data_IF_950347503383
#
_entry.id   IF_950347503383
#
_cell.length_a   1.000
_cell.length_b   1.000
_cell.length_c   1.000
_cell.angle_alpha   90.00
_cell.angle_beta   90.00
_cell.angle_gamma   90.00
#
_symmetry.space_group_name_H-M   'P 1'
#
loop_
_entity.id
_entity.type
_entity.pdbx_description
1 polymer ?
#
# COMPACT_ATOMS: atom_id res chain seq x y z
N UNK A 1 2.37 80.81 38.79
CA UNK A 1 1.39 81.33 38.80
C UNK A 1 1.89 81.84 37.61
N UNK A 2 0.10 81.91 36.99
CA UNK A 2 -1.38 82.47 37.35
C UNK A 2 -1.89 81.43 36.98
N UNK A 3 -3.32 81.31 37.80
CA UNK A 3 -4.44 80.89 37.22
C UNK A 3 -5.42 81.25 35.54
N UNK A 4 -5.61 80.98 35.03
CA UNK A 4 -6.55 80.66 34.22
C UNK A 4 -8.19 80.28 34.35
N UNK A 5 -9.05 80.93 34.53
CA UNK A 5 -10.36 81.07 34.83
C UNK A 5 -11.41 79.97 33.62
N UNK A 6 -12.11 79.13 34.20
CA UNK A 6 -12.98 78.39 33.19
C UNK A 6 -13.99 79.31 32.90
N UNK A 7 -14.41 79.51 31.90
CA UNK A 7 -15.96 80.01 31.28
C UNK A 7 -16.81 79.07 30.71
N UNK A 8 -18.22 78.76 31.33
CA UNK A 8 -19.28 77.70 30.54
C UNK A 8 -19.64 78.61 29.62
N UNK A 9 -19.83 77.82 28.66
CA UNK A 9 -21.07 77.90 27.21
C UNK A 9 -22.27 77.07 27.54
N UNK A 10 -23.42 77.56 27.17
CA UNK A 10 -24.45 76.79 27.63
C UNK A 10 -24.76 76.28 26.32
N UNK A 11 -25.39 74.95 26.87
CA UNK A 11 -25.52 73.65 25.89
C UNK A 11 -27.30 74.19 25.12
N UNK A 12 -27.62 74.10 23.77
CA UNK A 12 -28.51 73.92 23.17
C UNK A 12 -29.74 72.97 23.20
N UNK A 13 -31.13 72.84 23.45
CA UNK A 13 -31.87 72.21 23.45
C UNK A 13 -32.15 71.16 22.61
N UNK A 14 -32.21 70.04 23.71
CA UNK A 14 -32.41 68.32 22.54
C UNK A 14 -33.37 68.14 21.73
N UNK A 15 -33.60 68.20 20.72
CA UNK A 15 -34.91 67.76 19.77
C UNK A 15 -34.98 66.04 19.15
N UNK A 16 -35.39 65.93 20.50
CA UNK A 16 -36.43 64.12 19.90
C UNK A 16 -36.45 63.83 18.68
N UNK A 17 -35.98 63.33 17.39
CA UNK A 17 -36.11 62.73 16.81
C UNK A 17 -36.30 61.22 16.80
N UNK A 18 -37.43 60.88 16.29
CA UNK A 18 -38.02 59.53 16.82
C UNK A 18 -37.78 59.22 15.57
N UNK A 19 -36.73 58.03 15.14
CA UNK A 19 -36.25 57.27 13.85
C UNK A 19 -36.92 56.20 13.80
N UNK A 20 -37.80 55.86 13.11
CA UNK A 20 -38.34 54.78 12.90
C UNK A 20 -37.29 53.55 12.53
N UNK A 21 -37.16 52.28 12.98
CA UNK A 21 -36.27 51.52 13.11
C UNK A 21 -36.65 51.00 12.07
N UNK A 22 -36.89 50.47 10.68
CA UNK A 22 -37.33 49.48 9.57
C UNK A 22 -36.55 48.21 10.12
N UNK A 23 -37.45 47.23 10.85
CA UNK A 23 -36.55 46.16 11.05
C UNK A 23 -37.11 45.28 9.33
N UNK A 24 -35.63 45.29 8.52
CA UNK A 24 -35.92 44.31 7.42
C UNK A 24 -35.59 43.06 8.13
N UNK A 25 -36.66 42.25 7.63
CA UNK A 25 -36.43 40.77 8.08
C UNK A 25 -35.29 39.71 7.35
N UNK A 26 -34.03 39.47 8.25
CA UNK A 26 -32.75 39.01 7.77
C UNK A 26 -33.06 37.66 7.34
N UNK A 27 -33.58 37.27 6.12
CA UNK A 27 -34.14 35.96 5.80
C UNK A 27 -32.82 35.06 5.53
N UNK A 28 -32.43 34.31 6.99
CA UNK A 28 -31.96 33.13 7.59
C UNK A 28 -32.22 32.10 6.41
N UNK A 29 -31.49 32.38 5.26
CA UNK A 29 -31.12 31.39 4.02
C UNK A 29 -30.39 30.14 5.25
N UNK A 30 -31.30 28.98 5.49
CA UNK A 30 -30.99 27.99 6.17
C UNK A 30 -30.53 27.06 5.08
N UNK A 31 -29.00 27.04 4.83
CA UNK A 31 -28.30 26.19 3.66
C UNK A 31 -28.54 24.70 4.16
N UNK A 32 -29.64 24.20 3.82
CA UNK A 32 -29.74 23.05 4.45
C UNK A 32 -28.85 22.02 3.49
N UNK A 33 -27.77 21.45 4.35
CA UNK A 33 -26.73 21.03 3.06
C UNK A 33 -27.56 19.38 3.38
N UNK A 34 -27.48 19.30 1.97
CA UNK A 34 -27.88 17.88 1.84
C UNK A 34 -26.91 16.63 2.60
N UNK A 35 -27.82 16.12 3.60
CA UNK A 35 -26.49 14.88 3.78
C UNK A 35 -25.97 14.33 2.63
N UNK A 36 -24.71 13.68 2.70
CA UNK A 36 -23.80 12.59 1.43
C UNK A 36 -25.15 12.14 1.52
N UNK A 37 -25.22 11.35 0.21
CA UNK A 37 -25.91 10.35 -0.28
C UNK A 37 -24.94 9.29 0.04
N UNK A 38 -23.77 8.93 -0.16
CA UNK A 38 -22.45 8.32 0.18
C UNK A 38 -22.11 7.83 1.16
N UNK A 39 -21.78 6.69 1.64
CA UNK A 39 -20.53 7.30 2.11
C UNK A 39 -19.11 6.10 1.93
N UNK A 40 -18.41 6.82 1.55
CA UNK A 40 -17.01 5.99 1.15
C UNK A 40 -16.11 5.21 1.61
N UNK A 41 -15.48 4.50 2.12
CA UNK A 41 -14.41 4.26 3.01
C UNK A 41 -13.64 3.96 1.79
N UNK A 42 -12.56 5.52 1.96
CA UNK A 42 -11.60 5.84 0.93
C UNK A 42 -10.39 5.62 1.67
N UNK A 43 -9.47 4.15 1.08
CA UNK A 43 -8.08 4.28 1.28
C UNK A 43 -6.74 5.51 1.48
N UNK A 44 -7.28 6.28 0.72
CA UNK A 44 -6.24 7.53 0.79
C UNK A 44 -6.87 8.80 1.81
N UNK A 45 -8.29 8.49 2.55
CA UNK A 45 -8.76 9.64 2.83
C UNK A 45 -6.98 10.42 3.87
N UNK A 46 -6.56 9.77 4.34
CA UNK A 46 -5.11 10.68 5.13
C UNK A 46 -4.14 10.83 4.46
N UNK A 47 -4.08 10.79 3.30
CA UNK A 47 -2.98 11.25 2.23
C UNK A 47 -2.90 12.62 1.45
N UNK A 48 -2.34 13.50 2.04
CA UNK A 48 -1.99 14.79 1.64
C UNK A 48 -1.03 14.96 0.14
N UNK A 49 -1.83 14.83 -1.02
CA UNK A 49 -1.24 14.66 -2.26
C UNK A 49 -0.12 15.41 -2.27
N UNK A 50 0.11 16.58 -1.95
CA UNK A 50 0.90 17.89 -2.24
C UNK A 50 2.24 17.76 -1.59
N UNK A 51 2.40 16.79 -0.26
CA UNK A 51 3.36 17.13 1.00
C UNK A 51 3.56 15.49 0.99
N UNK A 52 2.83 14.53 0.85
CA UNK A 52 3.59 13.10 0.86
C UNK A 52 3.99 12.28 -0.20
N UNK A 53 5.16 11.92 -0.34
CA UNK A 53 6.00 11.37 -0.98
C UNK A 53 5.48 10.19 -1.20
N UNK A 54 6.27 9.46 -2.71
CA UNK A 54 5.61 8.38 -2.95
C UNK A 54 6.84 7.55 -3.19
N UNK A 55 6.99 6.38 -2.37
CA UNK A 55 7.64 5.76 -2.34
C UNK A 55 7.95 3.86 -2.71
N UNK A 56 8.92 3.95 -3.86
CA UNK A 56 8.74 2.61 -4.73
C UNK A 56 9.48 1.17 -3.44
N UNK A 57 8.47 0.97 -3.51
CA UNK A 57 8.51 -0.33 -2.31
C UNK A 57 8.48 -1.78 -2.93
N UNK A 58 9.28 -3.09 -2.00
CA UNK A 58 9.23 -4.58 -2.50
C UNK A 58 9.14 -4.78 -1.57
N UNK A 59 8.30 -6.49 -0.92
CA UNK A 59 8.08 -6.63 -0.04
C UNK A 59 7.84 -8.45 -0.27
N UNK A 60 8.56 -8.41 -1.50
CA UNK A 60 8.45 -10.43 -1.55
C UNK A 60 9.91 -10.54 -2.65
N UNK A 61 11.32 -11.08 -1.83
CA UNK A 61 12.54 -11.40 -2.75
C UNK A 61 13.56 -11.96 -1.76
N UNK A 62 13.69 -12.85 -3.08
CA UNK A 62 14.88 -14.00 -2.14
C UNK A 62 15.83 -13.79 -2.45
N UNK A 63 16.81 -14.48 -1.61
CA UNK A 63 18.66 -14.44 -2.13
C UNK A 63 19.05 -15.66 -1.94
N UNK A 64 20.21 -15.85 -2.12
CA UNK A 64 21.15 -17.19 -1.78
C UNK A 64 21.14 -17.67 -0.03
N UNK A 65 20.59 -17.14 0.75
CA UNK A 65 19.96 -18.37 1.87
C UNK A 65 19.10 -18.87 1.67
N UNK A 66 18.14 -18.78 1.26
CA UNK A 66 16.56 -19.59 0.51
C UNK A 66 16.72 -20.36 -0.60
N UNK A 67 16.70 -19.64 -1.98
CA UNK A 67 16.35 -20.34 -2.89
C UNK A 67 16.68 -19.17 -4.25
N UNK A 68 17.20 -18.26 -4.08
CA UNK A 68 17.53 -16.81 -4.34
C UNK A 68 19.28 -17.07 -5.29
N UNK A 69 19.25 -16.66 -6.46
CA UNK A 69 20.73 -16.77 -7.00
C UNK A 69 21.39 -15.86 -6.55
N UNK A 70 21.01 -14.16 -6.22
CA UNK A 70 21.80 -13.72 -5.58
C UNK A 70 22.14 -13.89 -4.42
N UNK A 71 23.07 -13.16 -3.90
CA UNK A 71 23.21 -12.91 -2.62
C UNK A 71 22.66 -11.60 -1.94
N UNK A 72 22.58 -11.58 -0.29
CA UNK A 72 21.96 -10.44 0.20
C UNK A 72 22.45 -8.74 -0.46
N UNK A 73 23.60 -8.78 -0.47
CA UNK A 73 24.24 -7.63 -0.83
C UNK A 73 23.80 -7.08 -2.44
N UNK A 74 23.92 -7.80 -3.51
CA UNK A 74 23.37 -7.54 -4.88
C UNK A 74 21.63 -7.32 -4.78
N UNK A 75 21.29 -8.52 -4.23
CA UNK A 75 19.59 -7.81 -4.04
C UNK A 75 19.50 -6.62 -3.66
N UNK A 76 20.09 -6.13 -2.40
CA UNK A 76 19.74 -4.80 -2.04
C UNK A 76 20.59 -3.20 -2.91
N UNK A 77 21.74 -3.93 -3.43
CA UNK A 77 22.51 -2.65 -4.67
C UNK A 77 21.59 -2.91 -5.73
N UNK A 78 20.99 -4.21 -6.00
CA UNK A 78 19.83 -3.81 -7.26
C UNK A 78 18.61 -3.23 -7.30
N UNK A 79 17.87 -3.02 -6.44
CA UNK A 79 16.95 -2.66 -5.55
C UNK A 79 16.82 -1.49 -5.33
N UNK A 80 17.85 -0.70 -4.84
CA UNK A 80 18.42 0.46 -4.69
C UNK A 80 18.82 0.95 -5.63
N UNK A 81 19.78 0.90 -7.26
CA UNK A 81 19.89 1.22 -8.62
C UNK A 81 18.48 1.51 -9.33
N UNK A 82 17.04 1.24 -9.04
CA UNK A 82 16.02 0.89 -9.28
C UNK A 82 14.99 2.40 -8.42
N UNK A 83 16.19 2.53 -7.98
CA UNK A 83 15.24 3.54 -7.12
C UNK A 83 14.21 2.53 -6.01
N UNK A 84 14.30 1.86 -5.10
CA UNK A 84 13.24 1.15 -4.05
C UNK A 84 14.21 1.87 -2.77
N UNK A 85 12.93 2.51 -2.32
CA UNK A 85 13.04 2.78 -0.89
C UNK A 85 12.40 2.46 0.17
N UNK A 86 11.85 1.52 0.14
CA UNK A 86 11.32 0.03 0.85
C UNK A 86 11.88 -0.99 0.43
N UNK A 87 11.92 -1.95 1.10
CA UNK A 87 12.68 -3.32 0.77
C UNK A 87 12.75 -4.41 1.96
N UNK A 88 11.70 -5.17 1.69
CA UNK A 88 11.88 -6.88 2.57
C UNK A 88 12.05 -7.83 1.59
N UNK A 89 13.36 -8.14 2.53
CA UNK A 89 14.30 -9.49 2.38
C UNK A 89 13.45 -10.62 2.85
N UNK A 90 13.07 -10.98 2.07
CA UNK A 90 11.95 -12.57 2.45
C UNK A 90 12.28 -14.23 2.41
N UNK A 91 13.62 -14.19 2.93
CA UNK A 91 14.27 -15.45 2.57
C UNK A 91 13.31 -16.67 3.15
N UNK A 92 12.96 -17.62 2.22
CA UNK A 92 11.77 -19.06 2.68
C UNK A 92 12.24 -19.40 4.26
N UNK A 93 11.47 -19.63 5.22
CA UNK A 93 11.52 -19.38 6.42
C UNK A 93 12.92 -18.96 7.50
N UNK A 94 13.39 -17.97 6.88
CA UNK A 94 14.85 -17.03 7.22
C UNK A 94 14.39 -15.71 7.33
N UNK A 95 15.11 -15.19 8.77
CA UNK A 95 14.63 -13.52 8.67
C UNK A 95 16.29 -12.99 8.03
N UNK A 96 16.47 -12.52 7.02
CA UNK A 96 17.67 -11.97 6.32
C UNK A 96 17.88 -10.46 6.62
N UNK A 97 17.79 -10.12 8.22
CA UNK A 97 17.79 -8.42 8.50
C UNK A 97 18.35 -8.67 10.04
N UNK A 98 19.41 -7.43 10.28
CA UNK A 98 19.11 -6.55 9.43
C UNK A 98 20.32 -7.08 8.19
N UNK A 99 20.31 -6.29 6.66
CA UNK A 99 21.26 -6.81 5.66
C UNK A 99 22.43 -6.72 6.09
N UNK A 100 22.61 -5.77 6.19
CA UNK A 100 24.06 -5.83 6.77
C UNK A 100 25.06 -6.25 7.26
N UNK A 101 24.09 -7.60 8.39
CA UNK A 101 24.97 -8.80 8.96
C UNK A 101 25.55 -9.95 8.09
N UNK A 102 24.65 -9.93 7.02
CA UNK A 102 24.69 -11.09 5.69
C UNK A 102 25.41 -10.55 4.53
N UNK A 103 26.90 -10.57 4.97
CA UNK A 103 28.20 -10.20 4.38
C UNK A 103 28.62 -11.07 3.44
N UNK A 104 27.68 -12.57 3.30
CA UNK A 104 28.73 -13.78 2.58
C UNK A 104 27.71 -14.56 2.43
N UNK A 105 27.58 -15.42 1.20
CA UNK A 105 27.29 -16.80 0.75
C UNK A 105 26.79 -17.77 1.71
N UNK A 106 26.14 -17.53 2.64
CA UNK A 106 25.75 -18.94 3.22
C UNK A 106 24.52 -19.54 2.59
N UNK A 107 24.83 -19.89 1.39
CA UNK A 107 23.81 -21.23 0.26
C UNK A 107 23.02 -21.53 1.06
N UNK A 108 22.07 -22.26 1.19
CA UNK A 108 21.28 -22.84 1.58
C UNK A 108 21.48 -24.10 0.15
N UNK A 109 20.75 -25.80 0.69
CA UNK A 109 21.26 -26.90 -0.14
C UNK A 109 20.56 -26.12 -1.74
N UNK A 110 19.75 -25.44 -1.34
CA UNK A 110 18.99 -25.26 -2.80
C UNK A 110 19.25 -23.88 -3.77
N UNK A 111 20.06 -23.37 -2.52
CA UNK A 111 20.75 -22.30 -3.36
C UNK A 111 22.03 -22.11 -4.37
N UNK A 112 22.61 -23.42 -3.61
CA UNK A 112 24.09 -24.18 -4.22
C UNK A 112 23.12 -24.65 -5.33
N UNK A 113 22.71 -25.48 -6.00
CA UNK A 113 22.24 -25.77 -7.29
C UNK A 113 21.77 -25.03 -8.17
N UNK A 114 21.24 -23.82 -7.46
CA UNK A 114 20.72 -22.57 -8.55
C UNK A 114 22.11 -22.06 -8.68
N UNK A 115 23.21 -21.85 -8.05
CA UNK A 115 24.10 -21.21 -8.44
C UNK A 115 25.47 -21.75 -9.36
N UNK A 116 25.25 -23.33 -9.10
CA UNK A 116 26.23 -24.23 -9.90
C UNK A 116 25.77 -23.84 -11.25
N UNK A 117 24.27 -23.69 -11.65
CA UNK A 117 24.13 -23.65 -12.87
C UNK A 117 24.15 -21.91 -13.60
N UNK A 118 23.91 -21.12 -12.77
CA UNK A 118 24.56 -19.54 -13.30
C UNK A 118 25.17 -18.60 -12.10
N UNK A 119 26.38 -19.08 -11.79
CA UNK A 119 26.91 -18.79 -10.51
C UNK A 119 27.62 -17.12 -10.84
N UNK A 120 26.78 -15.77 -10.41
CA UNK A 120 27.10 -14.93 -10.70
C UNK A 120 27.92 -14.64 -9.47
N UNK A 121 29.10 -14.47 -10.26
CA UNK A 121 30.71 -13.94 -9.35
C UNK A 121 30.24 -12.41 -8.95
N UNK A 122 30.22 -12.43 -7.40
CA UNK A 122 30.31 -10.87 -6.85
C UNK A 122 31.80 -10.26 -7.03
N UNK A 123 32.12 -8.80 -7.23
CA UNK A 123 33.35 -8.61 -6.89
C UNK A 123 33.80 -8.69 -5.56
N UNK A 124 34.95 -9.22 -5.11
CA UNK A 124 35.60 -9.94 -4.21
C UNK A 124 35.81 -8.14 -2.36
N UNK A 125 35.88 -7.02 -3.28
CA UNK A 125 36.28 -5.40 -2.85
C UNK A 125 35.23 -4.63 -2.17
N UNK A 126 33.43 -5.24 -2.56
CA UNK A 126 32.52 -4.75 -1.89
C UNK A 126 32.67 -4.11 -0.15
N UNK A 127 32.65 -3.38 0.57
CA UNK A 127 32.46 -2.91 1.84
C UNK A 127 31.17 -2.64 2.39
N UNK A 128 30.70 -3.66 3.21
CA UNK A 128 29.36 -4.09 3.70
C UNK A 128 29.10 -2.54 4.42
N UNK A 129 29.91 -1.84 4.78
CA UNK A 129 29.36 -0.40 5.75
C UNK A 129 28.73 0.39 5.01
N UNK A 130 29.15 0.47 3.72
CA UNK A 130 28.59 1.61 2.84
C UNK A 130 26.83 1.19 2.49
N UNK A 131 26.63 -0.28 2.68
CA UNK A 131 25.11 -0.39 2.38
C UNK A 131 24.11 -0.38 3.88
N UNK A 132 24.26 0.01 4.72
CA UNK A 132 23.18 0.88 5.64
C UNK A 132 22.15 1.31 5.12
N UNK A 133 20.78 0.77 5.72
CA UNK A 133 19.76 1.69 5.17
C UNK A 133 19.76 3.14 5.37
N UNK A 134 20.02 3.76 6.41
CA UNK A 134 20.27 4.96 6.07
C UNK A 134 21.17 5.68 4.79
N UNK A 135 22.89 5.36 5.27
CA UNK A 135 23.18 5.61 3.73
C UNK A 135 22.77 5.21 2.53
N UNK A 136 21.99 4.41 2.18
CA UNK A 136 21.03 3.88 1.04
C UNK A 136 19.94 5.09 0.76
N UNK A 137 19.53 5.92 1.76
CA UNK A 137 17.97 6.13 1.81
C UNK A 137 16.87 5.27 2.12
N UNK A 138 17.23 3.98 2.00
CA UNK A 138 16.49 2.79 2.24
C UNK A 138 15.81 2.14 3.86
N UNK A 139 14.50 1.24 3.67
CA UNK A 139 14.45 0.94 5.50
C UNK A 139 14.38 -0.87 4.97
N UNK A 140 15.18 -1.30 5.57
CA UNK A 140 15.08 -2.81 5.62
C UNK A 140 14.08 -3.06 6.51
N UNK A 141 13.12 -3.78 5.88
CA UNK A 141 12.32 -4.10 6.86
C UNK A 141 12.42 -5.52 7.21
N UNK A 142 12.07 -6.26 8.74
CA UNK A 142 12.52 -7.72 9.27
C UNK A 142 11.22 -8.40 8.45
N UNK A 143 11.79 -9.27 7.81
CA UNK A 143 10.61 -10.03 7.04
C UNK A 143 10.94 -11.23 6.76
N UNK A 144 10.39 -12.47 6.86
CA UNK A 144 10.99 -13.54 6.20
C UNK A 144 9.19 -14.21 5.33
N UNK A 145 9.42 -15.09 4.75
CA UNK A 145 8.28 -16.16 3.67
C UNK A 145 8.27 -17.27 4.61
N UNK A 146 7.00 -17.44 5.34
CA UNK A 146 6.34 -18.79 5.92
C UNK A 146 5.96 -19.76 4.89
N UNK A 147 6.68 -20.52 4.16
CA UNK A 147 6.78 -21.49 2.77
C UNK A 147 6.47 -22.66 3.63
N UNK A 148 6.06 -23.35 4.94
CA UNK A 148 5.58 -24.69 5.07
C UNK A 148 3.97 -25.09 5.13
N UNK A 149 3.44 -24.33 4.56
CA UNK A 149 2.28 -24.49 4.36
C UNK A 149 1.70 -23.32 2.89
N UNK A 150 0.13 -22.78 2.72
CA UNK A 150 -0.04 -21.99 2.07
C UNK A 150 1.38 -20.46 2.50
N UNK A 151 1.65 -19.75 1.12
CA UNK A 151 2.96 -19.25 1.86
C UNK A 151 2.50 -17.85 1.80
N UNK A 152 3.29 -17.24 3.11
CA UNK A 152 2.68 -16.22 3.85
C UNK A 152 4.19 -14.91 3.76
N UNK A 153 4.03 -13.67 4.00
CA UNK A 153 4.94 -13.14 4.54
C UNK A 153 5.01 -12.49 6.02
N UNK A 154 5.56 -12.65 6.71
CA UNK A 154 5.48 -12.15 7.81
C UNK A 154 6.06 -10.96 8.45
N UNK A 155 5.80 -10.03 8.37
CA UNK A 155 6.65 -8.27 8.55
C UNK A 155 6.61 -7.97 9.97
N UNK A 156 7.79 -7.37 10.17
CA UNK A 156 7.98 -6.39 11.69
C UNK A 156 8.12 -7.42 13.19
N UNK A 157 8.08 -8.54 12.75
CA UNK A 157 7.69 -9.87 13.92
C UNK A 157 9.36 -9.56 14.64
N UNK A 158 8.94 -10.01 15.92
CA UNK A 158 9.85 -9.47 16.98
C UNK A 158 10.91 -11.05 16.78
N UNK A 159 10.73 -12.13 15.66
CA UNK A 159 11.46 -13.25 16.45
C UNK A 159 13.30 -12.83 16.61
N UNK A 160 13.44 -13.65 17.40
CA UNK A 160 14.84 -13.77 17.72
C UNK A 160 15.54 -14.53 16.53
N UNK A 161 16.93 -13.76 15.91
CA UNK A 161 17.74 -14.05 15.57
C UNK A 161 17.75 -15.26 14.89
N UNK A 162 18.33 -15.53 13.19
CA UNK A 162 18.12 -16.25 12.34
C UNK A 162 18.95 -17.46 13.37
N UNK A 163 18.30 -18.24 13.43
CA UNK A 163 19.15 -19.32 13.74
C UNK A 163 20.19 -20.23 12.60
N UNK A 164 21.09 -19.94 11.76
CA UNK A 164 21.73 -20.42 10.96
C UNK A 164 20.45 -22.17 10.87
N UNK A 165 20.24 -22.43 9.96
CA UNK A 165 20.21 -23.88 9.22
C UNK A 165 18.53 -24.14 10.18
N UNK A 166 17.94 -23.52 10.99
CA UNK A 166 16.61 -23.88 11.37
C UNK A 166 15.38 -22.93 11.23
N UNK A 167 14.63 -23.84 10.10
CA UNK A 167 13.59 -23.26 9.25
C UNK A 167 12.59 -22.27 10.53
N UNK A 168 12.32 -21.49 10.46
CA UNK A 168 11.26 -20.39 10.69
C UNK A 168 9.99 -20.70 10.57
N UNK A 169 9.65 -21.92 10.04
CA UNK A 169 8.45 -22.18 9.78
C UNK A 169 8.22 -22.52 11.33
N UNK A 170 6.53 -21.80 12.12
CA UNK A 170 6.31 -21.79 12.98
C UNK A 170 5.05 -22.66 12.86
N UNK A 171 4.97 -23.25 12.08
CA UNK A 171 4.00 -24.32 11.94
C UNK A 171 4.00 -25.09 10.61
N UNK A 172 3.40 -26.42 9.95
CA UNK A 172 2.66 -26.99 8.89
C UNK A 172 1.30 -26.26 8.86
N UNK A 173 0.48 -25.57 9.77
CA UNK A 173 -0.56 -24.86 10.10
C UNK A 173 -0.55 -23.55 10.01
N UNK A 174 -1.66 -22.95 8.79
CA UNK A 174 -1.45 -21.40 8.58
C UNK A 174 -2.15 -20.88 9.91
N UNK A 175 -3.23 -21.68 10.99
CA UNK A 175 -3.59 -20.62 11.45
C UNK A 175 -2.54 -20.31 12.64
N UNK A 176 -1.71 -21.93 13.02
CA UNK A 176 -0.50 -21.97 14.45
C UNK A 176 0.30 -20.55 13.68
N UNK A 177 0.79 -20.87 12.54
CA UNK A 177 1.60 -19.73 12.13
C UNK A 177 1.18 -18.33 12.07
N UNK A 178 -0.22 -17.67 11.76
CA UNK A 178 -0.78 -16.50 11.92
C UNK A 178 -1.10 -15.97 13.41
N UNK A 179 -0.79 -17.09 14.18
CA UNK A 179 -1.53 -16.36 15.70
C UNK A 179 0.39 -16.20 16.43
N UNK A 180 0.85 -17.13 15.92
CA UNK A 180 2.52 -16.80 16.50
C UNK A 180 3.29 -15.74 15.66
N UNK A 181 2.97 -15.27 14.74
CA UNK A 181 3.15 -13.45 13.91
C UNK A 181 2.57 -12.52 15.19
N UNK A 182 1.23 -13.14 15.35
CA UNK A 182 0.48 -12.00 15.74
C UNK A 182 0.76 -11.96 17.10
N UNK A 183 1.53 -12.82 18.27
CA UNK A 183 1.53 -12.41 19.71
C UNK A 183 3.48 -12.17 19.44
N UNK A 184 4.09 -12.18 18.34
CA UNK A 184 5.04 -11.25 18.20
C UNK A 184 4.68 -9.97 17.49
N UNK A 185 3.59 -9.35 17.53
CA UNK A 185 3.27 -8.18 16.69
C UNK A 185 3.72 -8.06 15.58
N UNK A 186 4.14 -9.29 14.74
CA UNK A 186 3.84 -8.87 13.42
C UNK A 186 2.64 -8.77 12.73
N UNK A 187 2.87 -8.53 11.33
CA UNK A 187 1.89 -8.26 10.18
C UNK A 187 1.60 -9.68 8.99
N UNK A 188 0.56 -10.01 8.47
CA UNK A 188 1.37 -11.05 7.29
C UNK A 188 0.10 -10.32 6.17
N UNK A 189 1.08 -10.95 5.24
CA UNK A 189 0.01 -11.10 4.06
C UNK A 189 0.20 -12.54 3.40
N UNK A 190 -0.83 -12.88 2.60
CA UNK A 190 -0.71 -14.12 1.45
C UNK A 190 -0.12 -13.63 0.15
N UNK A 191 1.22 -14.79 -0.08
CA UNK A 191 1.97 -14.79 -1.30
C UNK A 191 1.06 -15.36 -2.01
N UNK A 192 1.21 -15.24 -3.37
CA UNK A 192 0.88 -15.60 -4.41
C UNK A 192 -0.59 -16.95 -4.64
N UNK A 193 -1.45 -16.46 -3.81
CA UNK A 193 -2.25 -17.17 -3.32
C UNK A 193 -3.25 -17.69 -3.89
N UNK A 194 -3.40 -17.83 -5.74
CA UNK A 194 -3.76 -18.29 -6.75
C UNK A 194 -3.16 -19.78 -6.95
N UNK A 195 -1.93 -20.12 -6.84
CA UNK A 195 -1.21 -21.17 -6.46
C UNK A 195 -1.41 -22.21 -5.38
N UNK A 196 -2.87 -21.91 -4.52
CA UNK A 196 -3.36 -22.74 -3.68
C UNK A 196 -4.45 -23.37 -4.13
N UNK A 197 -4.90 -24.11 -3.89
CA UNK A 197 -6.36 -24.95 -4.32
C UNK A 197 -7.30 -24.83 -2.94
N UNK A 198 -7.77 -23.64 -2.43
CA UNK A 198 -8.35 -23.58 -1.13
C UNK A 198 -9.87 -22.78 -1.89
N UNK A 199 -10.55 -23.10 -1.27
CA UNK A 199 -11.99 -22.73 -1.20
C UNK A 199 -12.14 -21.29 -0.83
N UNK A 200 -12.81 -20.06 -1.71
CA UNK A 200 -13.04 -18.76 -1.33
C UNK A 200 -13.48 -18.62 0.48
N UNK A 201 -14.54 -19.75 0.77
CA UNK A 201 -15.03 -19.20 2.31
C UNK A 201 -13.40 -19.21 3.18
N UNK A 202 -12.64 -20.27 2.84
CA UNK A 202 -11.36 -20.46 3.58
C UNK A 202 -10.74 -19.32 3.65
N UNK A 203 -10.40 -18.40 2.66
CA UNK A 203 -9.94 -16.88 2.63
C UNK A 203 -10.74 -15.92 3.44
N UNK A 204 -12.11 -16.01 3.07
CA UNK A 204 -13.16 -15.13 3.71
C UNK A 204 -13.16 -15.27 4.97
N UNK A 205 -12.92 -16.50 5.83
CA UNK A 205 -12.66 -17.17 7.26
C UNK A 205 -11.44 -16.37 8.15
N UNK A 206 -10.40 -16.46 6.97
CA UNK A 206 -9.07 -16.54 7.61
C UNK A 206 -8.65 -15.45 8.15
N UNK A 207 -9.54 -14.10 7.08
CA UNK A 207 -8.95 -12.70 6.95
C UNK A 207 -10.27 -12.09 7.79
N UNK A 208 -11.20 -12.88 8.37
CA UNK A 208 -12.20 -12.42 9.29
C UNK A 208 -11.28 -12.58 10.57
N UNK A 209 -10.84 -13.85 10.47
CA UNK A 209 -10.57 -14.17 12.28
C UNK A 209 -8.87 -13.45 12.76
N UNK A 210 -8.31 -12.58 11.58
CA UNK A 210 -6.82 -12.02 11.77
C UNK A 210 -6.80 -11.18 11.00
N UNK A 211 -6.98 -10.05 12.15
CA UNK A 211 -6.89 -8.44 11.85
C UNK A 211 -5.43 -8.46 11.23
N UNK A 212 -4.38 -9.00 11.74
CA UNK A 212 -3.13 -8.67 11.70
C UNK A 212 -2.85 -9.30 9.71
N UNK A 213 -3.50 -10.09 9.49
CA UNK A 213 -3.42 -10.29 8.18
C UNK A 213 -4.20 -9.45 7.26
N UNK A 214 -3.24 -8.63 6.34
CA UNK A 214 -4.10 -7.25 5.89
C UNK A 214 -3.56 -7.37 4.27
N UNK A 215 -3.25 -7.74 3.76
CA UNK A 215 -3.58 -8.16 2.50
C UNK A 215 -2.90 -9.40 1.51
N UNK A 216 -2.67 -9.27 0.33
CA UNK A 216 -2.44 -10.51 -0.63
C UNK A 216 -2.16 -9.72 -1.95
N UNK A 217 -0.78 -10.81 -2.53
CA UNK A 217 -0.44 -10.21 -3.76
C UNK A 217 -1.46 -10.64 -5.05
N UNK A 218 -1.64 -9.82 -5.92
CA UNK A 218 -2.50 -9.37 -6.86
C UNK A 218 -1.88 -9.84 -8.56
N UNK A 219 -0.49 -9.64 -8.04
CA UNK A 219 0.70 -10.04 -9.29
C UNK A 219 1.93 -10.13 -8.32
N UNK A 220 2.24 -11.36 -9.05
CA UNK A 220 3.69 -12.37 -8.56
C UNK A 220 4.57 -12.67 -9.89
N UNK A 221 5.79 -12.42 -9.61
CA UNK A 221 6.98 -12.45 -10.90
C UNK A 221 6.46 -12.68 -11.82
N UNK A 222 5.96 -11.26 -12.28
CA UNK A 222 5.38 -10.79 -13.23
C UNK A 222 4.30 -11.38 -13.25
N UNK A 223 3.15 -12.02 -14.15
CA UNK A 223 1.91 -12.45 -13.80
C UNK A 223 2.08 -13.94 -13.90
N UNK A 224 3.03 -14.85 -12.77
CA UNK A 224 2.69 -16.03 -12.94
C UNK A 224 1.43 -16.63 -12.66
N UNK A 225 0.69 -15.98 -11.50
CA UNK A 225 -0.27 -16.69 -11.16
C UNK A 225 -1.76 -15.53 -11.31
N UNK A 226 -2.54 -15.78 -12.53
CA UNK A 226 -3.53 -14.32 -12.71
C UNK A 226 -4.73 -14.54 -11.88
N UNK A 227 -4.78 -16.28 -11.27
CA UNK A 227 -6.23 -16.19 -10.82
C UNK A 227 -5.97 -15.07 -9.29
N UNK A 228 -4.78 -14.81 -9.19
CA UNK A 228 -4.78 -14.01 -7.84
C UNK A 228 -6.06 -12.91 -7.60
N UNK A 229 -6.29 -12.28 -8.78
CA UNK A 229 -6.60 -10.88 -9.19
C UNK A 229 -8.09 -11.35 -8.62
N UNK A 230 -8.48 -12.57 -9.36
CA UNK A 230 -10.13 -13.30 -9.38
C UNK A 230 -10.34 -13.63 -7.74
N UNK A 231 -9.24 -14.11 -7.09
CA UNK A 231 -9.35 -14.72 -5.97
C UNK A 231 -9.52 -13.23 -5.01
N UNK A 232 -8.72 -12.04 -5.43
CA UNK A 232 -9.17 -10.75 -3.90
C UNK A 232 -10.80 -10.25 -4.64
N UNK A 233 -10.49 -10.10 -6.31
CA UNK A 233 -11.76 -9.41 -5.76
C UNK A 233 -13.00 -10.40 -5.00
N UNK A 234 -13.13 -11.55 -5.62
CA UNK A 234 -14.17 -12.70 -4.96
C UNK A 234 -13.94 -12.51 -3.41
N UNK A 235 -12.60 -11.95 -2.85
CA UNK A 235 -12.65 -12.19 -1.66
C UNK A 235 -13.62 -10.64 -1.33
N UNK A 236 -12.63 -9.34 -1.76
CA UNK A 236 -13.89 -8.41 -1.54
C UNK A 236 -15.15 -8.18 -1.72
N UNK A 237 -15.53 -8.92 -2.73
CA UNK A 237 -17.25 -9.35 -2.61
C UNK A 237 -17.91 -9.65 -2.03
N UNK A 238 -17.81 -10.44 -0.81
CA UNK A 238 -17.90 -10.57 0.66
C UNK A 238 -17.72 -10.34 1.37
N UNK A 239 -16.21 -9.26 1.68
CA UNK A 239 -15.84 -9.17 2.57
C UNK A 239 -16.20 -7.62 2.76
N UNK A 240 -16.27 -6.56 1.48
CA UNK A 240 -16.45 -5.10 1.65
C UNK A 240 -18.05 -4.95 2.19
N UNK A 241 -17.89 -3.75 2.76
CA UNK A 241 -16.83 -2.53 2.55
C UNK A 241 -16.42 -2.92 3.98
N UNK A 242 -16.85 -3.60 5.30
CA UNK A 242 -16.66 -4.29 6.30
C UNK A 242 -15.57 -4.50 6.93
N UNK A 243 -14.62 -5.39 6.05
CA UNK A 243 -13.13 -5.88 6.20
C UNK A 243 -12.02 -5.65 4.37
N UNK A 244 -11.64 -4.90 4.36
CA UNK A 244 -11.10 -4.29 3.21
C UNK A 244 -9.55 -5.20 3.77
N UNK A 245 -9.41 -5.92 2.26
CA UNK A 245 -8.13 -6.80 1.57
C UNK A 245 -7.05 -5.94 0.87
N UNK A 246 -5.80 -5.43 1.77
CA UNK A 246 -4.84 -4.56 0.32
C UNK A 246 -4.55 -5.28 -0.99
N UNK A 247 -4.22 -4.87 -1.57
CA UNK A 247 -3.88 -5.39 -2.73
C UNK A 247 -2.23 -5.34 -2.75
N UNK A 248 -1.43 -6.11 -3.24
CA UNK A 248 0.54 -5.88 -3.50
C UNK A 248 0.79 -6.26 -4.59
N UNK A 249 1.89 -6.44 -5.37
CA UNK A 249 2.55 -6.56 -6.50
C UNK A 249 4.10 -6.99 -5.91
N UNK A 250 4.62 -7.97 -5.90
CA UNK A 250 5.92 -7.91 -5.59
C UNK A 250 6.68 -9.10 -6.82
N UNK A 251 7.93 -8.94 -6.86
CA UNK A 251 9.01 -8.96 -7.88
C UNK A 251 9.17 -10.77 -7.63
N UNK A 252 9.32 -11.15 -5.97
CA UNK A 252 9.03 -12.68 -5.66
C UNK A 252 10.73 -13.40 -6.32
N UNK A 253 11.87 -11.88 -6.02
CA UNK A 253 12.70 -12.39 -7.30
C UNK A 253 13.71 -13.52 -6.25
N UNK A 254 14.23 -14.31 -7.50
CA UNK A 254 14.90 -15.55 -7.44
C UNK A 254 16.29 -15.57 -8.28
N UNK A 255 15.98 -14.49 -9.36
CA UNK A 255 16.76 -14.24 -10.61
C UNK A 255 16.97 -12.84 -10.85
N UNK A 256 18.36 -12.42 -11.59
CA UNK A 256 17.75 -10.75 -12.06
C UNK A 256 16.85 -10.53 -12.95
N UNK A 257 16.46 -11.51 -13.79
CA UNK A 257 15.32 -11.28 -14.59
C UNK A 257 13.52 -11.32 -14.04
N UNK A 258 13.38 -11.49 -12.74
CA UNK A 258 12.37 -11.41 -12.06
C UNK A 258 12.13 -9.80 -11.67
N UNK A 259 13.50 -9.30 -11.74
CA UNK A 259 13.71 -7.80 -10.63
C UNK A 259 13.13 -6.47 -11.50
N UNK A 260 11.75 -5.76 -10.57
CA UNK A 260 11.38 -4.70 -11.49
C UNK A 260 10.88 -4.86 -12.44
N UNK A 261 9.66 -6.08 -12.19
CA UNK A 261 8.74 -6.34 -12.99
C UNK A 261 7.35 -6.20 -12.14
N UNK A 262 7.16 -5.95 -10.77
CA UNK A 262 6.62 -6.00 -9.78
C UNK A 262 6.68 -5.15 -8.63
N UNK A 263 5.99 -4.00 -8.27
CA UNK A 263 6.53 -3.07 -7.11
C UNK A 263 4.91 -2.61 -6.68
N UNK A 264 5.10 -2.24 -5.40
CA UNK A 264 4.40 -0.81 -4.82
C UNK A 264 4.87 0.64 -4.68
N UNK A 265 3.96 1.38 -4.86
CA UNK A 265 4.37 2.78 -4.47
C UNK A 265 3.61 2.95 -3.22
N UNK A 266 4.23 3.10 -2.20
CA UNK A 266 4.31 3.35 -0.98
C UNK A 266 3.75 5.29 -0.63
N UNK A 267 2.65 5.85 -0.11
CA UNK A 267 1.94 7.03 -0.04
C UNK A 267 2.34 7.45 1.32
N UNK A 268 3.53 8.31 1.96
CA UNK A 268 3.81 8.43 3.42
C UNK A 268 4.76 9.54 3.71
N UNK A 269 3.87 10.26 4.72
CA UNK A 269 4.46 12.11 5.11
C UNK A 269 6.06 11.57 5.47
N UNK A 270 6.68 10.91 5.15
CA UNK A 270 8.06 10.53 4.59
C UNK A 270 8.47 8.90 5.26
N UNK A 271 10.13 8.94 5.21
CA UNK A 271 10.43 7.20 5.22
C UNK A 271 10.64 7.02 6.72
N UNK A 272 10.25 6.36 7.81
CA UNK A 272 10.48 5.15 8.61
C UNK A 272 9.66 3.75 8.83
N UNK A 273 10.09 3.47 9.02
CA UNK A 273 9.54 1.52 9.80
C UNK A 273 8.23 1.26 10.15
N UNK A 274 7.78 2.46 10.89
CA UNK A 274 6.76 3.04 11.72
C UNK A 274 5.32 3.51 10.51
N UNK A 275 6.11 4.11 9.75
CA UNK A 275 5.07 4.76 8.28
C UNK A 275 5.07 3.84 7.67
N UNK A 276 6.02 2.73 7.43
CA UNK A 276 5.98 2.21 6.11
C UNK A 276 4.59 0.79 6.65
N UNK A 277 4.93 0.20 8.07
CA UNK A 277 3.85 -0.34 8.43
C UNK A 277 3.14 -0.09 8.52
N UNK A 278 2.28 1.49 9.68
CA UNK A 278 0.86 1.95 8.93
C UNK A 278 0.76 1.90 7.32
N UNK A 279 1.55 2.19 6.24
CA UNK A 279 1.05 2.34 4.95
C UNK A 279 0.45 0.99 4.78
N UNK A 280 1.22 0.10 5.25
CA UNK A 280 1.27 -1.09 4.60
C UNK A 280 -0.43 -1.44 5.22
N UNK A 281 -0.61 -1.68 6.91
CA UNK A 281 -1.78 -1.81 7.34
C UNK A 281 -2.90 -1.26 6.96
N UNK A 282 -2.65 0.05 6.69
CA UNK A 282 -4.08 1.20 6.12
C UNK A 282 -4.29 1.14 4.61
N UNK A 283 -3.17 0.43 4.13
CA UNK A 283 -3.47 0.33 2.39
C UNK A 283 -2.93 2.06 2.03
N UNK A 284 -1.98 2.23 2.63
CA UNK A 284 -1.72 3.90 1.61
C UNK A 284 -0.49 3.55 0.68
N UNK A 285 -0.96 2.93 -0.20
CA UNK A 285 -0.39 2.51 -1.47
C UNK A 285 -0.87 2.11 -2.90
N UNK A 286 -0.49 2.46 -3.81
CA UNK A 286 -1.09 1.61 -5.47
C UNK A 286 0.50 0.67 -5.55
N UNK A 287 -0.76 -0.36 -6.12
CA UNK A 287 0.46 -1.42 -7.23
C UNK A 287 0.22 -1.42 -8.68
N UNK A 288 1.84 -1.63 -8.83
CA UNK A 288 2.16 -1.54 -10.37
C UNK A 288 2.48 -3.29 -10.74
N UNK A 289 2.51 -3.45 -12.28
CA UNK A 289 2.58 -4.66 -12.78
C UNK A 289 3.29 -4.03 -14.37
N UNK A 290 4.99 -4.36 -13.97
CA UNK A 290 5.48 -3.93 -15.78
C UNK A 290 6.42 -5.41 -16.32
N UNK A 291 5.54 -5.41 -17.27
CA UNK A 291 5.44 -7.16 -17.88
C UNK A 291 6.78 -7.05 -18.69
N UNK A 292 7.45 -5.26 -18.96
CA UNK A 292 9.02 -5.10 -19.61
C UNK A 292 9.91 -5.10 -18.69
N UNK A 293 9.63 -5.16 -17.45
CA UNK A 293 10.65 -4.55 -16.43
C UNK A 293 10.89 -3.11 -15.87
N UNK A 294 11.77 -2.98 -15.96
CA UNK A 294 12.52 -1.59 -15.69
C UNK A 294 13.01 -0.68 -16.93
N UNK A 295 13.51 -1.74 -17.98
CA UNK A 295 14.00 -1.56 -18.97
C UNK A 295 12.47 -1.18 -19.69
N UNK A 296 11.73 -1.69 -19.84
CA UNK A 296 10.49 -1.13 -20.61
C UNK A 296 9.84 0.26 -20.62
N UNK A 297 8.65 0.35 -20.80
CA UNK A 297 7.85 1.92 -21.04
C UNK A 297 7.59 2.44 -19.86
N UNK A 298 7.57 3.75 -19.54
CA UNK A 298 7.15 4.64 -18.41
C UNK A 298 6.03 4.05 -17.96
N UNK A 299 5.66 3.32 -16.71
CA UNK A 299 4.39 3.15 -16.39
C UNK A 299 3.39 4.30 -15.87
N UNK A 300 1.63 4.13 -15.48
CA UNK A 300 1.09 5.06 -14.82
C UNK A 300 1.38 5.98 -13.91
N UNK A 301 1.31 6.76 -13.13
CA UNK A 301 1.62 7.53 -11.98
C UNK A 301 0.59 8.13 -11.28
N UNK A 302 0.04 7.24 -10.47
CA UNK A 302 -1.44 8.16 -9.93
C UNK A 302 -0.23 9.81 -8.65
N UNK A 303 -1.15 10.84 -9.46
CA UNK A 303 -0.69 11.83 -8.83
C UNK A 303 -1.60 12.27 -7.73
N UNK A 304 -3.05 11.84 -7.73
CA UNK A 304 -4.08 12.35 -6.98
C UNK A 304 -5.36 11.62 -7.05
N UNK A 305 -6.01 10.85 -6.03
CA UNK A 305 -7.49 10.74 -5.67
C UNK A 305 -8.38 11.52 -5.08
N UNK A 306 -9.55 12.41 -5.35
CA UNK A 306 -10.55 12.71 -5.03
C UNK A 306 -11.28 12.20 -4.85
N UNK A 307 -11.86 11.80 -3.12
CA UNK A 307 -13.79 11.47 -3.37
C UNK A 307 -14.53 12.55 -2.62
N UNK A 308 -15.47 11.84 -3.26
CA UNK A 308 -17.06 13.48 -2.73
C UNK A 308 -17.74 12.21 -2.44
N UNK A 309 -18.20 12.27 -1.39
CA UNK A 309 -18.85 11.43 -0.32
C UNK A 309 -20.84 11.73 -0.73
N UNK A 310 -20.63 13.40 -0.91
CA UNK A 310 -21.65 14.55 -0.84
C UNK A 310 -22.38 14.08 -2.53
N UNK A 311 -21.43 13.79 -3.80
CA UNK A 311 -21.62 13.45 -4.95
C UNK A 311 -21.64 11.94 -5.37
N UNK A 312 -20.85 11.39 -4.40
CA UNK A 312 -20.89 10.23 -4.99
C UNK A 312 -20.09 9.93 -6.17
N UNK A 313 -18.72 10.65 -5.73
CA UNK A 313 -18.08 10.62 -6.98
C UNK A 313 -16.61 10.35 -6.47
N UNK A 314 -15.63 9.61 -7.18
CA UNK A 314 -14.14 8.97 -7.01
C UNK A 314 -13.32 9.72 -8.06
N UNK A 315 -12.77 10.40 -8.17
CA UNK A 315 -11.67 10.92 -9.18
C UNK A 315 -10.16 10.92 -9.43
N UNK A 316 -9.50 9.98 -10.45
CA UNK A 316 -7.99 9.71 -10.64
C UNK A 316 -7.15 10.89 -11.41
N UNK A 317 -6.34 11.59 -11.07
CA UNK A 317 -5.59 12.53 -11.57
C UNK A 317 -4.34 11.35 -11.87
N UNK A 318 -3.84 11.39 -13.29
CA UNK A 318 -2.94 10.56 -13.18
C UNK A 318 -2.20 10.67 -14.86
N UNK A 319 -0.86 10.46 -14.29
CA UNK A 319 -0.29 10.68 -15.48
C UNK A 319 0.41 9.25 -16.76
N UNK A 320 0.88 9.18 -17.60
CA UNK A 320 1.47 8.14 -18.19
C UNK A 320 0.47 7.11 -18.63
N UNK A 321 -0.98 7.25 -19.10
CA UNK A 321 -2.16 5.78 -18.53
C UNK A 321 -2.20 6.17 -20.18
N UNK A 322 -2.94 5.27 -20.42
CA UNK A 322 -3.82 5.56 -21.80
C UNK A 322 -5.37 5.26 -21.59
N UNK A 323 -5.34 4.88 -20.41
CA UNK A 323 -7.02 4.90 -19.83
C UNK A 323 -6.83 4.10 -18.55
N UNK A 324 -8.25 4.48 -17.82
CA UNK A 324 -8.71 4.38 -16.46
C UNK A 324 -9.41 3.43 -16.56
N UNK A 325 -9.83 2.43 -16.09
CA UNK A 325 -10.73 1.42 -15.91
C UNK A 325 -11.60 1.17 -14.41
N UNK A 326 -12.58 1.45 -13.99
CA UNK A 326 -13.29 0.68 -12.79
C UNK A 326 -13.88 -0.54 -12.75
N UNK A 327 -13.45 -1.00 -11.65
CA UNK A 327 -13.99 -2.44 -11.25
C UNK A 327 -14.69 -2.73 -10.29
N UNK A 328 -15.98 -3.36 -10.12
CA UNK A 328 -16.89 -3.51 -9.02
C UNK A 328 -16.81 -5.39 -9.12
N UNK A 329 -16.61 -5.67 -7.96
CA UNK A 329 -16.85 -7.27 -7.78
C UNK A 329 -16.14 -8.00 -9.12
N UNK A 330 -15.76 -7.64 -9.26
CA UNK A 330 -14.62 -8.43 -10.51
C UNK A 330 -15.11 -8.18 -11.84
N UNK A 331 -15.66 -7.03 -12.11
CA UNK A 331 -16.55 -6.71 -13.51
C UNK A 331 -16.21 -5.59 -13.33
N UNK A 332 -15.64 -4.58 -15.19
CA UNK A 332 -15.33 -3.15 -15.72
C UNK A 332 -16.61 -2.95 -15.31
N UNK A 333 -17.29 -1.87 -14.67
CA UNK A 333 -18.34 -1.00 -14.68
C UNK A 333 -18.36 0.07 -15.45
N UNK A 334 -17.32 1.14 -15.46
CA UNK A 334 -16.72 2.18 -15.82
C UNK A 334 -15.61 2.10 -16.72
N UNK A 335 -15.54 3.18 -17.74
CA UNK A 335 -13.99 3.73 -18.04
C UNK A 335 -14.21 5.07 -18.12
N UNK A 336 -12.84 6.07 -17.71
CA UNK A 336 -12.58 7.26 -17.34
C UNK A 336 -11.55 8.16 -16.16
N UNK A 337 -11.61 8.96 -15.69
CA UNK A 337 -10.97 9.17 -15.18
C UNK A 337 -11.73 9.89 -13.56
N UNK A 338 -12.75 9.41 -13.90
CA UNK A 338 -13.91 9.42 -12.66
C UNK A 338 -14.94 8.56 -12.93
N UNK A 339 -15.55 8.15 -11.88
CA UNK A 339 -16.31 7.34 -11.44
C UNK A 339 -17.62 8.51 -10.73
N UNK A 340 -19.03 8.31 -11.25
CA UNK A 340 -19.96 8.10 -10.27
C UNK A 340 -20.57 6.92 -10.08
N UNK A 341 -20.83 7.22 -8.52
CA UNK A 341 -21.36 6.15 -7.57
C UNK A 341 -23.26 5.57 -7.86
N UNK A 342 -23.41 6.81 -8.16
CA UNK A 342 -24.98 6.27 -9.11
C UNK A 342 -25.21 5.30 -10.80
N UNK A 343 -23.71 5.80 -10.95
CA UNK A 343 -23.87 4.47 -12.42
C UNK A 343 -23.49 3.13 -12.31
N UNK A 344 -22.97 2.29 -10.65
CA UNK A 344 -22.90 1.70 -9.92
C UNK A 344 -24.91 0.69 -10.42
N UNK A 345 -24.17 -0.77 -10.21
CA UNK A 345 -25.08 -1.49 -10.39
C UNK A 345 -25.87 -1.72 -8.36
N UNK A 346 -26.66 -1.60 -8.19
CA UNK A 346 -27.25 -1.84 -7.09
C UNK A 346 -27.09 -2.91 -5.70
N UNK A 347 -26.72 -2.68 -4.78
CA UNK A 347 -25.80 -3.40 -3.38
C UNK A 347 -24.15 -3.37 -4.16
N UNK A 348 -23.83 -2.73 -4.76
CA UNK A 348 -22.15 -2.69 -4.98
C UNK A 348 -21.77 -2.10 -3.89
N UNK A 349 -20.52 -2.87 -3.46
CA UNK A 349 -19.92 -2.68 -2.28
C UNK A 349 -19.16 -2.47 -1.89
N UNK A 350 -17.89 -2.45 -2.96
CA UNK A 350 -17.06 -1.91 -3.19
C UNK A 350 -16.28 -1.78 -4.63
N UNK A 351 -15.72 -0.42 -5.00
CA UNK A 351 -14.62 -0.01 -6.70
C UNK A 351 -13.62 -0.05 -6.70
N UNK A 352 -13.24 -0.29 -7.05
CA UNK A 352 -11.45 -0.21 -7.32
C UNK A 352 -11.02 0.37 -8.89
N UNK A 353 -9.63 0.99 -9.18
CA UNK A 353 -9.35 1.30 -10.65
C UNK A 353 -7.96 0.40 -10.98
N UNK A 354 -8.12 0.31 -12.06
CA UNK A 354 -6.55 0.21 -13.31
C UNK A 354 -6.36 1.00 -13.72
N UNK A 355 -5.49 1.89 -14.16
CA UNK A 355 -4.86 2.13 -14.83
C UNK A 355 -4.03 1.47 -15.89
N UNK A 356 -4.00 1.80 -17.29
CA UNK A 356 -3.38 1.16 -18.77
C UNK A 356 -2.80 2.09 -19.11
N UNK A 357 -1.06 1.30 -19.28
CA UNK A 357 -0.55 2.12 -19.97
C UNK A 357 0.15 1.55 -21.07
N UNK A 358 1.48 1.88 -21.18
CA UNK A 358 2.23 1.39 -22.63
C UNK A 358 3.23 -0.04 -21.86
N UNK A 359 3.59 -0.25 -22.96
CA UNK A 359 3.39 -2.13 -22.93
C UNK A 359 3.06 -2.84 -21.74
N UNK A 360 1.52 -2.83 -22.39
CA UNK A 360 0.92 -3.69 -21.41
C UNK A 360 1.13 -3.16 -19.74
N UNK A 361 1.19 -2.32 -19.34
CA UNK A 361 1.37 -1.89 -17.99
C UNK A 361 0.02 -1.50 -17.01
N UNK A 362 0.19 -2.10 -16.21
CA UNK A 362 -1.20 -1.51 -14.69
C UNK A 362 -0.84 -1.00 -13.86
N UNK A 363 -1.08 -0.34 -13.12
CA UNK A 363 -0.85 0.27 -12.18
C UNK A 363 -2.93 0.23 -11.28
N UNK A 364 -2.69 -0.63 -10.25
CA UNK A 364 -3.84 -0.07 -9.65
C UNK A 364 -4.00 0.74 -8.37
N UNK A 365 -5.57 0.65 -7.98
CA UNK A 365 -5.68 1.19 -6.40
C UNK A 365 -6.20 0.44 -5.89
N UNK A 366 -6.36 0.60 -4.37
CA UNK A 366 -6.87 0.04 -3.17
C UNK A 366 -8.27 0.15 -3.59
N UNK A 367 -8.87 -1.13 -2.75
CA UNK A 367 -10.57 -0.59 -3.25
C UNK A 367 -11.25 0.05 -2.08
N UNK A 368 -11.72 0.75 -2.82
CA UNK A 368 -12.66 1.77 -1.94
C UNK A 368 -14.40 1.23 -1.50
N UNK A 369 -14.48 1.16 -0.30
CA UNK A 369 -15.82 0.73 0.11
C UNK A 369 -17.12 1.62 0.08
N UNK A 370 -18.24 0.65 -0.36
CA UNK A 370 -19.36 1.39 -0.77
C UNK A 370 -20.48 1.31 0.53
N UNK A 371 -21.10 2.42 1.03
CA UNK A 371 -22.37 2.35 1.80
C UNK A 371 -23.01 3.38 0.95
N UNK A 372 -24.57 3.07 0.98
CA UNK A 372 -25.39 4.74 0.81
C UNK A 372 -25.68 5.07 2.07
N UNK A 373 -25.40 6.42 2.62
CA UNK A 373 -25.73 7.01 3.45
C UNK A 373 -27.17 6.62 4.28
N UNK A 374 -27.33 6.86 5.19
CA UNK A 374 -28.22 6.60 6.22
C UNK A 374 -29.22 7.77 6.31
#
# INVERSE_FOLDING_TARGET
MPKQILMALPLPPFRLALQRVLLLPTLLFTLSACAPKWDIDNPYEQVRWEEDLQYKANFHTHTTRSDGRLNPHTVVDRYHELGYAILAITDHNLVTHPWTEFSRMEASQRSHRLMEEAPETMPEDLVFEDRGPTALGMIDIKANELSSHHHMGSFFNQHPEPVYGHSMAYSTDEEESLQAVREENGIVMLYHPGRYERPLDWYVDLYARHDHLFGLEVYNQGDRYPDDRILWDSILTVSMPERPVWAYSNDDMHVASHLGRNWNVMILPGLSQEKARRGMEEGLSYFVYAPEGHEGPAVPQIERIDVNNRRGRIAITARQHERVVWIAEGIHVHEGHALALAELPEGTTYVRAELHGAGSSVVGTQPFGIRKAR
#
